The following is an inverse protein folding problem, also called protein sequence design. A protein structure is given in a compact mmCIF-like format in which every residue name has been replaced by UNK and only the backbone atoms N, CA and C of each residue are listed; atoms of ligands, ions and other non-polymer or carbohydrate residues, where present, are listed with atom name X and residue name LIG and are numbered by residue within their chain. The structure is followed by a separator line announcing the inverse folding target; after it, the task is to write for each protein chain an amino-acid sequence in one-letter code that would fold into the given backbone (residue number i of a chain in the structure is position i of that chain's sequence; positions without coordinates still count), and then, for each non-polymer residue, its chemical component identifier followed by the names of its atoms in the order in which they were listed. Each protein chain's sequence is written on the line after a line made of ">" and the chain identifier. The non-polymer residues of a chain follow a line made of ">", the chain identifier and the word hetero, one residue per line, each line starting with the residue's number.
data_IF_410164805244
#
_entry.id   IF_410164805244
#
_cell.length_a   1.000
_cell.length_b   1.000
_cell.length_c   1.000
_cell.angle_alpha   90.00
_cell.angle_beta   90.00
_cell.angle_gamma   90.00
#
_symmetry.space_group_name_H-M   'P 1'
#
loop_
_entity.id
_entity.type
_entity.pdbx_description
1 polymer ?
#
# COMPACT_ATOMS: atom_id res chain seq x y z
N UNK A 1 -0.99 -18.92 16.34
CA UNK A 1 -1.45 -17.78 16.10
C UNK A 1 -0.17 -17.04 16.51
N UNK A 2 0.76 -16.75 16.91
CA UNK A 2 1.88 -15.97 17.00
C UNK A 2 2.63 -15.82 15.88
N UNK A 3 3.01 -16.78 14.87
CA UNK A 3 3.86 -17.17 13.66
C UNK A 3 3.29 -16.26 12.98
N UNK A 4 2.22 -16.91 12.49
CA UNK A 4 0.87 -16.05 11.82
C UNK A 4 0.67 -14.65 11.56
N UNK A 5 0.81 -14.48 12.72
CA UNK A 5 0.72 -12.74 13.34
C UNK A 5 1.69 -12.28 12.54
N UNK A 6 3.13 -12.30 13.21
CA UNK A 6 4.28 -12.31 12.52
C UNK A 6 4.64 -12.01 10.94
N UNK A 7 3.56 -13.19 10.45
CA UNK A 7 4.08 -13.40 8.75
C UNK A 7 2.92 -12.25 8.44
N UNK A 8 1.93 -12.04 8.67
CA UNK A 8 1.17 -11.25 8.45
C UNK A 8 1.81 -9.90 8.41
N UNK A 9 2.61 -9.02 9.45
CA UNK A 9 2.98 -8.28 9.54
C UNK A 9 4.37 -7.97 8.67
N UNK A 10 5.00 -8.85 8.76
CA UNK A 10 5.87 -9.20 7.58
C UNK A 10 6.01 -8.68 6.30
N UNK A 11 4.78 -9.42 5.49
CA UNK A 11 4.20 -9.34 4.36
C UNK A 11 3.61 -7.79 4.37
N UNK A 12 2.91 -7.28 5.13
CA UNK A 12 2.22 -6.12 4.95
C UNK A 12 3.48 -5.04 4.63
N UNK A 13 4.42 -4.68 6.00
CA UNK A 13 5.70 -4.30 5.79
C UNK A 13 6.17 -3.77 4.30
N UNK A 14 6.46 -5.32 3.79
CA UNK A 14 7.74 -5.78 2.82
C UNK A 14 6.61 -5.24 1.17
N UNK A 15 5.14 -5.33 1.41
CA UNK A 15 4.62 -5.10 0.06
C UNK A 15 4.59 -3.63 0.44
N UNK A 16 4.04 -3.24 1.32
CA UNK A 16 3.63 -1.17 1.49
C UNK A 16 5.24 -0.94 1.31
N UNK A 17 6.48 -1.34 1.40
CA UNK A 17 7.61 -1.01 1.09
C UNK A 17 7.90 -0.93 -0.28
N UNK A 18 7.44 -2.45 -0.99
CA UNK A 18 7.43 -2.10 -2.50
C UNK A 18 6.39 -1.11 -3.10
N UNK A 19 5.21 -1.15 -2.91
CA UNK A 19 4.09 0.26 -2.98
C UNK A 19 4.74 1.24 -3.12
N UNK A 20 4.94 1.88 -1.71
CA UNK A 20 5.74 3.26 -1.19
C UNK A 20 6.80 3.37 -2.64
N UNK A 21 7.71 2.58 -2.85
CA UNK A 21 9.07 2.78 -3.90
C UNK A 21 8.19 2.99 -5.45
N UNK A 22 7.00 2.23 -5.44
CA UNK A 22 6.89 2.09 -7.33
C UNK A 22 5.78 3.57 -7.21
N UNK A 23 4.78 3.50 -5.93
CA UNK A 23 3.85 4.46 -5.83
C UNK A 23 4.13 5.63 -6.39
N UNK A 24 5.19 6.39 -5.65
CA UNK A 24 5.95 6.89 -5.87
C UNK A 24 6.45 7.47 -7.08
N UNK A 25 7.21 6.76 -7.96
CA UNK A 25 7.94 7.03 -8.92
C UNK A 25 6.71 6.67 -10.37
N UNK A 26 4.89 6.09 -9.83
CA UNK A 26 4.12 6.37 -10.59
C UNK A 26 3.88 7.32 -10.76
N UNK A 27 3.41 8.02 -9.70
CA UNK A 27 2.75 9.33 -9.22
C UNK A 27 3.75 10.70 -9.89
N UNK A 28 4.95 10.70 -9.69
CA UNK A 28 5.93 11.31 -10.15
C UNK A 28 5.82 11.37 -11.40
N UNK A 29 5.73 9.83 -12.59
CA UNK A 29 5.75 9.77 -13.88
C UNK A 29 4.45 10.62 -14.32
N UNK A 30 3.17 10.26 -13.56
CA UNK A 30 1.98 10.77 -14.08
C UNK A 30 1.88 12.38 -14.34
N UNK A 31 2.74 13.05 -13.23
CA UNK A 31 2.55 14.73 -12.64
C UNK A 31 3.60 15.66 -13.49
N UNK A 32 4.58 14.96 -13.35
CA UNK A 32 6.27 15.38 -13.76
C UNK A 32 6.55 14.63 -15.29
N UNK A 33 6.09 13.62 -15.93
CA UNK A 33 6.86 13.11 -16.79
C UNK A 33 6.29 13.80 -18.15
N UNK A 34 6.96 13.01 -19.34
CA UNK A 34 6.31 13.33 -20.48
C UNK A 34 4.94 12.44 -20.79
N UNK A 35 4.32 12.91 -22.01
CA UNK A 35 2.98 12.87 -22.29
C UNK A 35 2.68 11.17 -22.32
N UNK A 36 3.90 10.67 -23.12
CA UNK A 36 3.73 8.80 -23.07
C UNK A 36 3.97 8.33 -21.99
N UNK A 37 5.03 8.57 -21.20
CA UNK A 37 5.39 8.17 -19.97
C UNK A 37 4.26 8.54 -18.84
N UNK A 38 3.05 9.47 -18.33
CA UNK A 38 2.28 10.06 -17.83
C UNK A 38 1.02 9.16 -18.60
N UNK A 39 0.77 8.32 -19.72
CA UNK A 39 0.10 7.49 -20.02
C UNK A 39 0.34 6.36 -19.50
N UNK A 40 1.62 5.41 -19.90
CA UNK A 40 1.72 4.31 -19.11
C UNK A 40 1.55 4.57 -17.82
N UNK A 41 1.80 5.79 -17.20
CA UNK A 41 1.47 5.52 -15.47
C UNK A 41 -0.07 5.28 -14.92
N UNK A 42 -0.70 6.53 -16.32
CA UNK A 42 -1.96 6.05 -15.51
C UNK A 42 -2.65 4.75 -16.06
N UNK A 43 -2.56 4.08 -17.30
CA UNK A 43 -2.68 2.93 -17.76
C UNK A 43 -2.14 1.81 -16.41
N UNK A 44 -0.92 1.41 -15.71
CA UNK A 44 -0.46 1.08 -14.95
C UNK A 44 -1.56 1.30 -14.04
N UNK A 45 -2.15 2.34 -13.63
CA UNK A 45 -2.77 2.25 -11.95
C UNK A 45 -4.34 1.77 -11.96
N UNK A 46 -4.87 2.46 -13.53
CA UNK A 46 -6.09 2.31 -13.64
C UNK A 46 -6.32 0.26 -13.96
N UNK A 47 -5.48 -0.53 -14.55
CA UNK A 47 -4.85 -1.63 -14.62
C UNK A 47 -5.55 -2.49 -13.27
N UNK A 48 -4.16 -1.87 -12.30
CA UNK A 48 -3.99 -2.64 -11.23
C UNK A 48 -5.68 -2.25 -10.22
N UNK A 49 -6.03 -0.96 -10.39
CA UNK A 49 -6.97 -0.79 -9.43
C UNK A 49 -8.34 -1.61 -9.51
N UNK A 50 -8.31 -1.67 -11.40
CA UNK A 50 -9.34 -2.79 -11.50
C UNK A 50 -9.68 -3.65 -11.26
N UNK A 51 -8.82 -4.70 -11.09
CA UNK A 51 -8.63 -6.09 -11.14
C UNK A 51 -8.35 -6.45 -9.33
N UNK A 52 -9.67 -7.54 -9.06
CA UNK A 52 -9.91 -8.37 -8.00
C UNK A 52 -8.40 -8.64 -7.64
N UNK A 53 -7.65 -8.36 -6.20
CA UNK A 53 -6.67 -8.58 -5.83
C UNK A 53 -6.60 -10.27 -5.54
N UNK A 54 -7.55 -10.95 -5.04
CA UNK A 54 -7.61 -12.33 -5.17
C UNK A 54 -7.42 -13.12 -6.36
N UNK A 55 -7.64 -12.68 -7.72
CA UNK A 55 -7.87 -12.87 -9.11
C UNK A 55 -6.46 -12.83 -9.11
N UNK A 56 -5.82 -11.54 -9.02
CA UNK A 56 -4.65 -11.35 -9.39
C UNK A 56 -3.44 -12.11 -8.66
N UNK A 57 -3.82 -12.15 -7.85
CA UNK A 57 -2.78 -13.16 -6.97
C UNK A 57 -3.07 -14.81 -7.29
N UNK A 58 -4.04 -15.40 -7.53
CA UNK A 58 -4.09 -16.81 -8.02
C UNK A 58 -3.63 -17.01 -9.46
N UNK A 59 -3.97 -15.83 -10.01
CA UNK A 59 -3.39 -16.03 -11.57
C UNK A 59 -2.14 -15.81 -11.92
N UNK A 60 -1.38 -15.38 -10.74
CA UNK A 60 0.40 -14.78 -11.07
C UNK A 60 1.09 -16.45 -10.51
N UNK A 61 0.44 -16.43 -9.42
CA UNK A 61 1.18 -17.46 -8.45
C UNK A 61 1.05 -18.75 -9.58
N UNK A 62 -0.26 -19.73 -9.68
CA UNK A 62 -0.29 -20.49 -10.30
C UNK A 62 0.10 -20.55 -11.63
N UNK A 63 -0.39 -18.92 -12.20
CA UNK A 63 0.77 -18.96 -13.92
C UNK A 63 1.84 -18.82 -13.82
N UNK A 64 2.76 -18.47 -12.77
CA UNK A 64 4.10 -19.24 -12.70
C UNK A 64 4.38 -20.48 -12.44
N UNK A 65 3.84 -21.03 -11.69
CA UNK A 65 4.20 -22.48 -11.25
C UNK A 65 3.65 -23.52 -12.73
N UNK A 66 2.94 -23.06 -13.44
CA UNK A 66 2.18 -23.63 -14.73
C UNK A 66 3.20 -23.44 -15.85
N UNK A 67 3.92 -21.97 -15.79
CA UNK A 67 5.07 -21.85 -16.86
C UNK A 67 6.09 -22.54 -16.88
N UNK A 68 6.49 -22.36 -15.25
CA UNK A 68 7.72 -23.05 -14.70
C UNK A 68 7.93 -24.69 -14.75
N UNK A 69 6.68 -25.10 -14.54
CA UNK A 69 6.47 -26.73 -15.04
C UNK A 69 6.65 -26.84 -16.95
N UNK A 70 6.02 -26.30 -17.51
CA UNK A 70 5.61 -26.75 -18.85
C UNK A 70 7.30 -26.49 -19.74
N UNK A 71 7.76 -25.24 -18.88
CA UNK A 71 8.89 -25.20 -19.80
C UNK A 71 10.22 -25.40 -19.50
N UNK A 72 10.14 -26.09 -17.91
CA UNK A 72 11.16 -26.78 -16.87
C UNK A 72 12.20 -25.34 -16.31
N UNK A 73 11.97 -24.01 -16.45
CA UNK A 73 12.37 -23.10 -16.05
C UNK A 73 12.15 -22.84 -14.06
N UNK A 74 13.10 -23.26 -13.79
CA UNK A 74 13.05 -23.34 -12.51
C UNK A 74 13.00 -21.78 -11.63
N UNK A 75 13.73 -21.27 -12.50
CA UNK A 75 13.67 -19.94 -11.57
C UNK A 75 12.39 -19.17 -11.62
N UNK A 76 11.67 -19.65 -12.64
CA UNK A 76 10.41 -19.37 -12.14
C UNK A 76 9.84 -19.37 -10.97
N UNK A 77 10.19 -20.92 -10.07
CA UNK A 77 9.73 -21.31 -8.80
C UNK A 77 9.63 -20.70 -7.56
N UNK A 78 9.01 -19.39 -7.90
CA UNK A 78 9.23 -17.80 -6.67
C UNK A 78 8.07 -18.88 -5.27
N UNK A 79 8.60 -19.03 -4.16
CA UNK A 79 8.04 -18.66 -3.07
C UNK A 79 6.69 -17.69 -2.62
N UNK A 80 5.68 -18.36 -2.60
CA UNK A 80 4.25 -18.18 -2.56
C UNK A 80 4.64 -16.27 -1.68
N UNK A 81 5.08 -16.56 -0.41
CA UNK A 81 5.51 -15.41 0.32
C UNK A 81 6.12 -13.83 -0.91
N UNK A 82 7.00 -14.03 -1.55
CA UNK A 82 7.69 -13.51 -2.18
C UNK A 82 6.56 -12.77 -3.64
N UNK A 83 5.63 -13.71 -3.99
CA UNK A 83 4.72 -14.13 -5.41
C UNK A 83 3.50 -12.63 -4.43
N UNK A 84 3.00 -13.05 -3.06
CA UNK A 84 2.31 -12.62 -2.61
C UNK A 84 3.21 -10.97 -2.10
N UNK A 85 4.48 -10.55 -1.83
CA UNK A 85 4.75 -9.20 -1.82
C UNK A 85 4.92 -8.54 -2.85
N UNK A 86 5.52 -9.31 -4.39
CA UNK A 86 5.32 -8.57 -5.45
C UNK A 86 3.68 -8.38 -6.12
N UNK A 87 2.95 -9.72 -6.41
CA UNK A 87 1.21 -8.73 -6.42
C UNK A 87 1.02 -7.51 -5.53
N UNK A 88 1.00 -8.40 -4.63
CA UNK A 88 0.43 -6.79 -3.58
C UNK A 88 0.55 -5.62 -3.56
N UNK A 89 2.45 -5.64 -3.75
CA UNK A 89 3.09 -4.38 -3.82
C UNK A 89 2.80 -3.79 -5.11
N UNK A 90 2.75 -3.95 -6.73
CA UNK A 90 2.34 -4.00 -7.29
C UNK A 90 0.53 -3.12 -7.59
N UNK A 91 -0.02 -4.06 -6.39
CA UNK A 91 -1.47 -3.62 -6.54
C UNK A 91 -1.72 -2.00 -5.64
N UNK A 92 -1.22 -2.55 -4.70
CA UNK A 92 -0.76 -1.29 -3.54
C UNK A 92 -0.37 -0.14 -3.76
N UNK A 93 0.77 -0.10 -5.05
CA UNK A 93 1.32 0.99 -5.52
C UNK A 93 0.54 1.69 -6.57
N UNK A 94 -0.09 0.87 -6.84
CA UNK A 94 -1.23 1.65 -7.97
C UNK A 94 -2.30 2.64 -6.76
N UNK A 95 -2.56 2.30 -6.39
CA UNK A 95 -3.27 3.30 -5.02
C UNK A 95 -2.28 4.13 -3.93
N UNK A 96 -1.56 3.74 -3.74
CA UNK A 96 -0.54 4.83 -3.38
C UNK A 96 0.38 5.85 -4.24
N UNK A 97 0.12 5.38 -5.35
CA UNK A 97 0.40 6.88 -6.64
C UNK A 97 -1.14 7.53 -6.94
N UNK A 98 -1.80 6.97 -6.47
CA UNK A 98 -2.74 8.28 -6.37
C UNK A 98 -2.87 8.97 -5.46
N UNK A 99 -2.54 8.57 -3.90
CA UNK A 99 -2.48 9.05 -2.74
C UNK A 99 -0.92 10.04 -3.11
N UNK A 100 -0.19 9.65 -3.60
CA UNK A 100 0.54 10.68 -3.49
C UNK A 100 0.59 11.63 -4.95
N UNK A 101 -0.18 11.67 -5.95
CA UNK A 101 -0.39 12.21 -6.80
C UNK A 101 -1.24 13.79 -6.11
N UNK A 102 -2.06 12.96 -5.68
CA UNK A 102 -3.03 14.05 -4.64
C UNK A 102 -2.96 14.65 -4.09
N UNK A 103 -1.32 14.06 -3.16
CA UNK A 103 -0.38 15.20 -2.44
C UNK A 103 0.18 15.76 -2.97
N UNK A 104 0.65 15.34 -4.25
CA UNK A 104 1.46 16.73 -4.61
C UNK A 104 0.70 17.85 -5.57
N UNK A 105 0.00 17.58 -5.74
CA UNK A 105 -1.32 18.57 -6.49
C UNK A 105 -2.22 19.14 -5.31
N UNK A 106 -2.00 19.24 -4.50
CA UNK A 106 -2.36 20.05 -2.90
C UNK A 106 -1.32 20.92 -2.55
N UNK A 107 -0.11 21.22 -3.51
CA UNK A 107 1.17 22.14 -3.09
C UNK A 107 0.50 23.37 -3.77
N UNK A 108 0.51 24.32 -2.83
CA UNK A 108 0.41 25.65 -3.13
C UNK A 108 1.28 26.14 -4.49
N UNK A 109 0.40 26.54 -5.93
CA UNK A 109 1.28 26.92 -6.92
C UNK A 109 2.05 28.04 -6.91
N UNK A 110 1.89 28.88 -5.77
CA UNK A 110 2.88 29.73 -5.45
C UNK A 110 4.55 29.71 -4.69
N UNK A 111 4.60 28.45 -4.12
CA UNK A 111 5.86 28.12 -3.64
C UNK A 111 6.53 27.27 -4.94
N UNK A 112 6.05 26.85 -6.19
CA UNK A 112 6.77 26.39 -7.35
C UNK A 112 6.81 27.49 -8.08
N UNK A 113 5.85 28.45 -8.40
CA UNK A 113 6.60 29.59 -9.06
C UNK A 113 7.61 30.42 -7.74
N UNK A 114 7.20 30.55 -6.87
CA UNK A 114 8.34 30.92 -6.01
C UNK A 114 10.04 30.38 -6.94
N UNK A 115 9.75 28.98 -6.50
CA UNK A 115 11.16 28.38 -6.99
C UNK A 115 11.58 28.17 -8.41
N UNK A 116 10.87 28.71 -8.84
CA UNK A 116 11.63 28.75 -10.41
C UNK A 116 11.91 30.40 -10.65
N UNK A 117 11.26 30.53 -10.09
CA UNK A 117 11.99 32.84 -9.70
C UNK A 117 13.45 32.68 -9.24
N UNK A 118 13.39 31.86 -8.45
CA UNK A 118 14.87 31.64 -8.12
C UNK A 118 15.80 30.91 -8.74
N UNK A 119 15.44 30.70 -10.25
CA UNK A 119 16.02 29.51 -10.93
C UNK A 119 16.48 27.93 -10.59
N UNK A 120 15.06 27.63 -9.87
CA UNK A 120 15.21 25.91 -9.49
C UNK A 120 14.75 25.23 -10.66
N UNK A 121 15.67 24.21 -10.77
CA UNK A 121 15.52 23.10 -12.25
C UNK A 121 13.75 22.58 -11.82
N UNK A 122 13.09 21.98 -13.04
CA UNK A 122 12.11 20.93 -12.23
C UNK A 122 12.48 19.92 -11.32
N UNK A 123 13.42 18.99 -11.90
CA UNK A 123 14.13 18.01 -10.67
C UNK A 123 14.46 18.81 -9.03
N UNK A 124 15.18 19.99 -9.08
CA UNK A 124 15.09 20.62 -7.75
C UNK A 124 14.21 20.90 -7.04
N UNK A 125 13.06 21.74 -7.68
CA UNK A 125 11.76 21.75 -7.46
C UNK A 125 11.08 20.20 -6.66
N UNK A 126 11.08 19.24 -7.79
CA UNK A 126 10.49 18.47 -7.06
C UNK A 126 11.13 17.29 -5.60
N UNK A 127 12.70 17.53 -6.05
CA UNK A 127 13.55 16.90 -4.76
C UNK A 127 13.30 17.99 -3.79
N UNK A 128 13.11 18.96 -3.70
CA UNK A 128 13.41 19.96 -2.45
C UNK A 128 12.03 20.94 -2.06
N UNK A 129 11.67 20.65 -2.54
CA UNK A 129 10.22 21.31 -2.18
C UNK A 129 9.22 20.00 -2.10
N UNK A 130 8.43 19.52 -3.33
CA UNK A 130 7.35 18.97 -3.96
C UNK A 130 7.28 17.67 -3.47
N UNK A 131 8.39 16.68 -3.25
CA UNK A 131 8.41 15.72 -2.60
C UNK A 131 8.13 15.29 -0.85
N UNK A 132 9.31 15.95 -0.29
CA UNK A 132 8.99 15.92 1.12
C UNK A 132 7.52 16.75 1.85
N UNK A 133 6.96 17.87 1.10
CA UNK A 133 5.67 18.07 1.56
C UNK A 133 4.47 17.13 1.24
N UNK A 134 4.39 16.11 -0.28
CA UNK A 134 4.29 15.32 -0.82
C UNK A 134 3.77 14.33 0.04
N UNK A 135 5.11 13.95 0.53
CA UNK A 135 5.20 12.41 1.67
C UNK A 135 4.33 13.03 2.84
N UNK A 136 4.10 14.20 3.38
CA UNK A 136 3.77 14.46 4.42
C UNK A 136 1.87 14.39 4.77
N UNK A 137 1.82 15.23 3.52
CA UNK A 137 0.43 15.00 3.00
C UNK A 137 -0.05 13.97 2.83
N UNK A 138 0.65 13.06 2.21
CA UNK A 138 0.02 11.27 2.09
C UNK A 138 -0.06 10.55 2.77
N UNK A 139 0.07 11.24 4.23
CA UNK A 139 0.54 10.65 5.67
C UNK A 139 -1.21 9.53 5.89
N UNK A 140 -2.05 10.45 5.84
CA UNK A 140 -3.72 10.34 5.98
C UNK A 140 -4.00 8.85 5.23
N UNK A 141 -3.63 9.22 4.22
CA UNK A 141 -4.22 8.34 2.66
C UNK A 141 -3.11 7.11 3.08
N UNK A 142 -2.12 7.22 3.32
CA UNK A 142 -1.95 6.07 3.28
C UNK A 142 -2.09 5.02 4.28
N UNK A 143 -2.47 5.95 5.77
CA UNK A 143 -2.62 5.10 6.95
C UNK A 143 -4.50 4.45 6.28
N UNK A 144 -5.12 4.47 5.76
CA UNK A 144 -6.01 4.34 5.13
C UNK A 144 -5.94 3.19 4.53
N UNK A 145 -4.66 2.99 3.35
CA UNK A 145 -4.12 2.41 2.49
C UNK A 145 -3.25 1.04 3.51
N UNK A 146 -3.03 1.44 4.42
CA UNK A 146 -2.55 0.07 5.30
C UNK A 146 -3.47 -0.47 6.10
N UNK A 147 -4.53 0.08 6.11
CA UNK A 147 -5.75 -0.30 7.45
C UNK A 147 -6.52 -1.43 6.34
N UNK A 148 -6.19 -0.87 4.99
CA UNK A 148 -6.97 -2.04 3.77
C UNK A 148 -6.21 -3.21 3.54
N UNK A 149 -4.83 -2.92 2.86
CA UNK A 149 -3.61 -3.78 3.16
C UNK A 149 -3.77 -5.27 3.80
N UNK A 150 -3.85 -4.67 5.30
CA UNK A 150 -3.27 -5.53 6.44
C UNK A 150 -4.89 -6.51 6.23
N UNK A 151 -6.03 -5.97 6.19
CA UNK A 151 -7.52 -6.91 6.15
C UNK A 151 -7.40 -7.75 4.47
N UNK A 152 -6.80 -7.41 3.63
CA UNK A 152 -6.49 -7.89 2.80
C UNK A 152 -5.27 -8.78 2.71
N UNK A 153 -4.53 -9.37 3.25
CA UNK A 153 -3.21 -9.95 3.61
C UNK A 153 -3.87 -10.96 4.26
N UNK A 154 -5.22 -11.33 4.51
CA UNK A 154 -5.97 -12.99 4.94
C UNK A 154 -6.40 -13.56 2.99
N UNK A 155 -5.96 -12.87 2.55
CA UNK A 155 -6.45 -13.77 1.12
C UNK A 155 -5.25 -14.59 0.25
N UNK A 156 -3.77 -13.84 1.20
CA UNK A 156 -2.84 -14.71 0.78
C UNK A 156 -2.53 -16.42 1.40
N UNK A 157 -3.79 -16.66 1.87
CA UNK A 157 -3.92 -18.04 2.16
C UNK A 157 -3.96 -19.11 1.09
N UNK A 158 -4.62 -18.19 -0.06
CA UNK A 158 -4.85 -19.00 -1.24
C UNK A 158 -4.03 -19.73 -1.94
N UNK A 159 -3.07 -19.39 -1.86
CA UNK A 159 -1.78 -19.25 -2.52
C UNK A 159 -0.50 -20.53 -1.41
N UNK A 160 -0.91 -20.45 -0.30
CA UNK A 160 -0.04 -21.23 0.37
C UNK A 160 0.81 -20.84 1.84
N UNK A 161 0.49 -19.66 1.62
CA UNK A 161 1.49 -18.46 2.47
C UNK A 161 0.55 -18.46 4.17
N UNK A 162 1.40 -19.07 5.08
CA UNK A 162 0.94 -19.55 6.30
C UNK A 162 1.31 -18.27 7.40
N UNK A 163 -0.15 -17.22 6.97
CA UNK A 163 -0.46 -16.17 7.87
C UNK A 163 -1.10 -16.39 8.75
N UNK A 164 -1.53 -15.21 9.32
CA UNK A 164 -2.76 -15.44 10.84
C UNK A 164 -4.11 -16.41 10.35
N UNK A 165 -4.26 -16.08 9.37
CA UNK A 165 -5.48 -16.33 8.84
C UNK A 165 -5.80 -17.86 8.66
N UNK A 166 -4.92 -18.28 8.00
CA UNK A 166 -4.93 -20.09 7.74
C UNK A 166 -3.88 -20.62 8.88
N UNK A 167 -3.19 -19.95 9.71
CA UNK A 167 -3.11 -20.48 11.17
C UNK A 167 -4.07 -20.68 12.07
N UNK A 168 -5.35 -19.45 12.02
CA UNK A 168 -6.83 -19.89 12.40
C UNK A 168 -7.23 -20.98 11.59
N UNK A 169 -7.42 -21.08 10.65
CA UNK A 169 -7.83 -22.21 10.04
C UNK A 169 -7.31 -23.58 10.22
N UNK A 170 -5.95 -24.16 10.69
CA UNK A 170 -5.38 -24.92 11.15
C UNK A 170 -5.80 -25.86 12.42
N UNK A 171 -5.62 -24.71 13.10
CA UNK A 171 -6.45 -25.01 14.50
C UNK A 171 -7.97 -25.66 14.44
N UNK A 172 -8.52 -24.88 13.94
CA UNK A 172 -10.15 -24.95 13.63
C UNK A 172 -10.44 -26.10 13.14
N UNK A 173 -9.37 -26.93 12.62
CA UNK A 173 -9.85 -27.73 11.75
C UNK A 173 -9.39 -29.10 12.87
N UNK A 174 -7.93 -29.08 13.68
CA UNK A 174 -7.61 -30.16 14.61
C UNK A 174 -8.56 -29.51 15.89
N UNK A 175 -9.04 -28.25 16.04
CA UNK A 175 -10.05 -28.60 17.32
C UNK A 175 -11.58 -28.25 17.32
N UNK A 176 -11.91 -28.05 16.27
CA UNK A 176 -13.44 -28.30 15.71
C UNK A 176 -14.24 -26.86 16.21
N UNK A 177 -13.41 -26.10 17.38
CA UNK A 177 -13.82 -24.62 17.89
C UNK A 177 -13.81 -23.40 16.53
N UNK A 178 -14.76 -23.81 15.77
CA UNK A 178 -14.87 -22.03 14.96
C UNK A 178 -14.87 -21.02 15.01
N UNK A 179 -15.96 -20.92 16.26
CA UNK A 179 -16.12 -19.57 16.23
C UNK A 179 -14.93 -18.57 17.31
N UNK A 180 -14.84 -19.73 18.01
CA UNK A 180 -13.48 -19.08 18.98
C UNK A 180 -12.26 -18.56 18.31
N UNK A 181 -12.10 -19.44 17.44
CA UNK A 181 -10.72 -19.46 16.80
C UNK A 181 -10.93 -18.09 15.97
N UNK A 182 -11.77 -17.94 14.91
CA UNK A 182 -12.11 -17.16 14.05
C UNK A 182 -12.44 -15.34 14.66
N UNK A 183 -12.99 -15.50 15.88
CA UNK A 183 -13.25 -14.36 16.79
C UNK A 183 -11.91 -13.98 17.02
N UNK A 184 -11.18 -14.66 17.23
CA UNK A 184 -9.52 -14.67 18.06
C UNK A 184 -8.98 -13.94 17.05
N UNK A 185 -9.12 -14.48 15.68
CA UNK A 185 -8.14 -13.98 14.48
C UNK A 185 -8.39 -12.65 14.15
N UNK A 186 -10.24 -12.74 14.13
CA UNK A 186 -10.93 -11.01 13.75
C UNK A 186 -10.23 -10.36 14.77
N UNK A 187 -9.84 -10.39 15.99
CA UNK A 187 -9.71 -9.26 17.03
C UNK A 187 -7.67 -9.32 17.34
N UNK A 188 -7.19 -10.28 16.94
CA UNK A 188 -5.61 -9.54 16.65
C UNK A 188 -5.92 -8.96 15.50
N UNK A 189 -6.20 -9.31 14.36
CA UNK A 189 -6.59 -7.73 12.87
C UNK A 189 -6.86 -6.84 13.72
N UNK A 190 -7.46 -6.61 14.45
CA UNK A 190 -8.59 -5.58 14.82
C UNK A 190 -7.64 -4.60 15.47
N UNK A 191 -6.79 -5.30 16.78
CA UNK A 191 -5.27 -5.23 17.13
C UNK A 191 -4.47 -4.50 16.59
N UNK A 192 -4.38 -5.43 15.68
CA UNK A 192 -2.50 -4.77 14.53
C UNK A 192 -3.45 -3.78 13.25
N UNK A 193 -4.84 -3.88 13.20
CA UNK A 193 -5.16 -2.54 12.62
C UNK A 193 -5.13 -0.99 13.35
N UNK A 194 -5.62 -1.03 14.59
CA UNK A 194 -5.24 0.31 15.49
C UNK A 194 -3.94 0.49 15.92
N UNK A 195 -3.05 -0.51 16.08
CA UNK A 195 -2.00 -0.06 16.71
C UNK A 195 -1.22 0.58 15.50
N UNK A 196 -1.53 0.04 14.18
CA UNK A 196 -0.60 0.26 12.88
C UNK A 196 -1.54 1.78 11.98
N UNK A 197 -2.52 2.13 12.83
CA UNK A 197 -3.14 3.35 12.01
C UNK A 197 -2.70 4.46 13.30
N UNK A 198 -2.72 3.70 14.73
CA UNK A 198 -1.97 4.69 15.59
C UNK A 198 -0.82 5.41 15.62
N UNK A 199 -0.23 4.30 15.27
CA UNK A 199 1.60 4.64 14.89
C UNK A 199 1.67 5.67 13.73
N UNK A 200 1.01 5.40 12.72
CA UNK A 200 1.04 6.91 11.23
C UNK A 200 0.33 7.76 11.99
N UNK A 201 -0.80 7.66 12.79
CA UNK A 201 -1.39 9.20 13.03
C UNK A 201 -0.51 10.07 14.02
N UNK A 202 0.31 9.14 14.91
CA UNK A 202 1.37 9.59 15.62
C UNK A 202 2.37 10.61 15.21
N UNK A 203 2.65 9.55 13.79
CA UNK A 203 3.82 10.30 12.80
C UNK A 203 2.94 11.38 11.78
N UNK A 204 2.17 11.14 11.61
CA UNK A 204 1.28 12.29 11.05
C UNK A 204 1.08 13.83 11.89
N UNK A 205 0.98 13.43 13.40
CA UNK A 205 1.04 14.62 14.28
C UNK A 205 2.80 15.24 14.36
N UNK A 206 3.45 14.28 14.71
CA UNK A 206 5.00 14.94 14.56
C UNK A 206 5.40 15.32 13.27
N UNK A 207 5.38 15.02 11.85
CA UNK A 207 5.89 15.03 11.11
C UNK A 207 5.07 16.36 9.78
N UNK A 208 3.75 16.49 10.52
CA UNK A 208 2.08 17.24 9.57
C UNK A 208 2.34 18.41 9.43
N UNK A 209 2.23 19.20 8.25
CA UNK A 209 2.35 20.12 8.22
C UNK A 209 1.57 20.81 8.82
N UNK A 210 2.15 22.58 9.64
CA UNK A 210 0.81 22.90 11.00
C UNK A 210 0.57 23.68 9.73
N UNK A 211 -1.15 23.78 10.19
CA UNK A 211 -1.67 24.66 9.72
C UNK A 211 -2.65 24.04 8.48
N UNK A 212 -2.80 22.61 8.83
CA UNK A 212 -3.74 21.71 7.68
C UNK A 212 -4.03 21.25 8.52
N UNK A 213 -4.06 20.32 9.82
CA UNK A 213 -4.66 19.41 10.68
C UNK A 213 -5.84 20.71 11.34
N UNK A 214 -5.88 22.39 11.24
CA UNK A 214 -6.75 23.27 11.95
C UNK A 214 -7.97 23.12 10.66
N UNK A 215 -7.93 23.12 9.60
CA UNK A 215 -8.63 23.05 8.59
C UNK A 215 -9.86 21.96 8.68
N UNK A 216 -9.45 20.30 9.15
CA UNK A 216 -10.20 19.58 8.89
C UNK A 216 -11.16 19.64 10.69
N UNK A 217 -10.49 19.99 11.81
CA UNK A 217 -11.61 19.77 12.67
C UNK A 217 -12.40 21.10 12.83
N UNK A 218 -12.41 22.07 11.86
CA UNK A 218 -13.58 23.17 11.53
C UNK A 218 -14.75 22.82 10.56
N UNK A 219 -13.72 21.77 9.72
CA UNK A 219 -15.34 21.37 8.55
C UNK A 219 -15.96 20.15 9.47
N UNK A 220 -15.05 19.31 10.16
CA UNK A 220 -16.22 17.85 10.91
C UNK A 220 -17.14 19.26 12.29
N UNK A 221 -16.77 19.94 12.57
CA UNK A 221 -17.17 21.14 13.71
C UNK A 221 -18.78 21.86 13.36
N UNK A 222 -18.74 21.99 11.63
CA UNK A 222 -19.48 22.71 10.73
C UNK A 222 -20.76 21.51 9.85
N UNK A 223 -20.93 20.17 10.72
CA UNK A 223 -21.14 18.98 10.29
C UNK A 223 -22.46 18.43 11.07
N UNK A 224 -22.13 19.20 12.71
CA UNK A 224 -22.90 18.63 13.73
C UNK A 224 -24.02 19.81 14.05
#
# INVERSE_FOLDING_TARGET
>A
MLQGTLVTVELTVSLLAVGLVLGVLVALGQVYGPRPLAAICFGYERFFRAMPILVLLVVVNYGLVFVANTYQWDWLRWPPFAVAVLVFGLHSSAYQSQIFRGAISAIKPGQLLAARALGMTRLQMMRYIALPQALRLALPGWSNEYSGVLKDMSFVFSIGVTELFRQGWQIMQNTREVFLIFITVALIYLVLTYLGTGLLELLERVWGVPGLAGQRREEHGRVV
#
